data_IF_444882850732
#
_entry.id   IF_444882850732
#
_cell.length_a   1.000
_cell.length_b   1.000
_cell.length_c   1.000
_cell.angle_alpha   90.00
_cell.angle_beta   90.00
_cell.angle_gamma   90.00
#
_symmetry.space_group_name_H-M   'P 1'
#
loop_
_entity.id
_entity.type
_entity.pdbx_description
1 polymer ?
#
# COMPACT_ATOMS: atom_id res chain seq x y z
N UNK A 1 -6.12 -24.14 -1.13
CA UNK A 1 -6.93 -22.81 -1.37
C UNK A 1 -8.21 -22.54 -1.05
N UNK A 2 -7.95 -21.62 -0.40
CA UNK A 2 -9.50 -21.13 0.12
C UNK A 2 -10.57 -20.72 -1.17
N UNK A 3 -11.15 -21.52 -2.07
CA UNK A 3 -11.77 -21.49 -2.84
C UNK A 3 -13.58 -20.52 -2.83
N UNK A 4 -13.89 -20.12 -1.65
CA UNK A 4 -15.28 -19.28 -1.64
C UNK A 4 -14.85 -17.88 -1.06
N UNK A 5 -13.39 -17.94 -0.57
CA UNK A 5 -13.12 -16.11 -0.01
C UNK A 5 -13.06 -15.53 -0.79
N UNK A 6 -14.21 -14.32 -1.18
CA UNK A 6 -14.71 -13.16 -1.59
C UNK A 6 -14.48 -11.99 -1.27
N UNK A 7 -14.17 -11.82 0.06
CA UNK A 7 -14.00 -10.71 0.96
C UNK A 7 -12.58 -11.27 1.61
N UNK A 8 -11.54 -10.36 1.65
CA UNK A 8 -10.45 -10.26 2.85
C UNK A 8 -10.29 -8.58 3.41
N UNK A 9 -10.01 -8.78 4.37
CA UNK A 9 -9.19 -7.38 5.26
C UNK A 9 -8.01 -7.78 5.83
N UNK A 10 -6.93 -7.40 6.17
CA UNK A 10 -6.10 -7.35 6.50
C UNK A 10 -5.84 -6.10 7.25
N UNK A 11 -5.29 -5.85 8.33
CA UNK A 11 -4.80 -4.78 9.26
C UNK A 11 -3.66 -5.11 10.22
N UNK A 12 -2.63 -4.28 9.94
CA UNK A 12 -1.19 -4.88 10.80
C UNK A 12 -1.19 -3.39 11.64
N UNK A 13 -1.36 -3.10 12.75
CA UNK A 13 -1.11 -1.90 13.60
C UNK A 13 0.25 -1.53 13.79
N UNK A 14 1.16 -2.92 13.85
CA UNK A 14 2.53 -3.22 13.86
C UNK A 14 3.18 -2.78 12.43
N UNK A 15 4.32 -1.93 12.91
CA UNK A 15 5.63 -1.96 11.82
C UNK A 15 5.78 -3.65 11.27
N UNK A 16 5.47 -4.02 10.00
CA UNK A 16 6.04 -5.28 9.36
C UNK A 16 6.65 -5.47 8.52
N UNK A 17 8.11 -6.52 8.36
CA UNK A 17 8.60 -6.74 7.05
C UNK A 17 8.38 -7.97 6.75
N UNK A 18 6.72 -8.33 6.50
CA UNK A 18 6.74 -9.61 6.47
C UNK A 18 5.55 -9.72 4.98
N UNK A 19 5.60 -8.39 4.47
CA UNK A 19 5.18 -8.11 3.28
C UNK A 19 5.42 -8.74 2.00
N UNK A 20 6.50 -9.13 1.52
CA UNK A 20 6.89 -9.50 0.69
C UNK A 20 7.09 -11.27 0.95
N UNK A 21 6.83 -11.80 1.95
CA UNK A 21 7.37 -13.35 2.30
C UNK A 21 6.32 -13.68 2.95
N UNK A 22 4.72 -13.32 3.46
CA UNK A 22 3.89 -13.72 3.99
C UNK A 22 2.30 -13.06 3.67
N UNK A 23 2.68 -11.76 3.50
CA UNK A 23 1.34 -10.84 2.87
C UNK A 23 0.81 -11.47 1.36
N UNK A 24 2.28 -11.02 0.71
CA UNK A 24 2.00 -11.04 -0.75
C UNK A 24 1.85 -12.33 -0.85
N UNK A 25 2.64 -13.51 -0.58
CA UNK A 25 2.19 -14.67 -1.32
C UNK A 25 0.37 -15.91 -0.59
N UNK A 26 0.06 -14.87 0.66
CA UNK A 26 -0.81 -15.26 1.17
C UNK A 26 -1.93 -14.57 -0.06
N UNK A 27 -2.11 -13.46 -0.11
CA UNK A 27 -3.05 -12.76 -1.52
C UNK A 27 -3.01 -13.41 -2.44
N UNK A 28 -1.51 -13.59 -3.30
CA UNK A 28 -1.86 -14.38 -4.02
C UNK A 28 -2.47 -16.16 -4.26
N UNK A 29 -2.75 -15.85 -2.98
CA UNK A 29 -3.83 -18.00 -3.04
C UNK A 29 -5.08 -17.33 -2.76
N UNK A 30 -5.58 -15.93 -2.82
CA UNK A 30 -6.99 -15.34 -3.22
C UNK A 30 -7.37 -15.22 -4.52
N UNK A 31 -7.36 -16.38 -5.62
CA UNK A 31 -7.89 -15.66 -6.73
C UNK A 31 -9.66 -15.30 -6.99
N UNK A 32 -10.10 -15.76 -5.70
CA UNK A 32 -11.59 -15.60 -6.08
C UNK A 32 -11.99 -14.17 -5.34
N UNK A 33 -10.83 -13.59 -4.92
CA UNK A 33 -11.50 -12.39 -4.05
C UNK A 33 -12.21 -10.76 -5.27
N UNK A 34 -13.23 -10.64 -4.61
CA UNK A 34 -13.97 -9.29 -5.26
C UNK A 34 -13.60 -8.01 -4.53
N UNK A 35 -13.17 -8.05 -2.87
CA UNK A 35 -13.03 -7.27 -2.18
C UNK A 35 -11.77 -7.05 -1.17
N UNK A 36 -11.07 -6.20 -1.75
CA UNK A 36 -9.95 -6.64 -0.53
C UNK A 36 -9.57 -5.00 -0.40
N UNK A 37 -9.27 -5.33 1.17
CA UNK A 37 -8.93 -4.34 2.44
C UNK A 37 -7.44 -4.40 3.03
N UNK A 38 -6.57 -3.69 2.73
CA UNK A 38 -5.31 -3.58 3.54
C UNK A 38 -5.13 -2.49 3.73
N UNK A 39 -4.50 -2.80 5.66
CA UNK A 39 -4.40 -1.34 6.24
C UNK A 39 -2.68 -2.24 6.82
N UNK A 40 -1.75 -1.65 6.29
CA UNK A 40 -0.44 -1.88 6.41
C UNK A 40 0.67 -1.14 6.77
N UNK A 41 1.82 -1.31 7.74
CA UNK A 41 2.57 -0.10 7.99
C UNK A 41 3.76 -0.96 8.06
N UNK A 42 4.78 -0.83 7.19
CA UNK A 42 5.73 -1.83 6.51
C UNK A 42 7.00 -0.97 6.58
N UNK A 43 8.02 -1.68 7.27
CA UNK A 43 9.54 -1.49 7.11
C UNK A 43 10.50 -2.31 6.15
N UNK A 44 10.16 -1.42 4.76
CA UNK A 44 10.62 -1.62 3.69
C UNK A 44 11.23 -0.38 3.11
N UNK A 45 12.78 -0.50 2.44
CA UNK A 45 13.29 0.06 1.83
C UNK A 45 13.12 0.77 0.79
N UNK A 46 11.47 0.59 0.32
CA UNK A 46 11.25 0.72 -1.07
C UNK A 46 9.97 0.72 -1.05
N UNK A 47 9.51 2.22 -1.68
CA UNK A 47 7.67 2.34 -1.58
C UNK A 47 7.36 1.46 -2.70
N UNK A 48 6.03 0.73 -1.81
CA UNK A 48 4.76 -0.38 -3.07
C UNK A 48 4.43 0.81 -4.38
N UNK A 49 4.67 0.80 -5.20
CA UNK A 49 4.25 1.81 -5.91
C UNK A 49 2.85 1.09 -6.90
N UNK A 50 2.22 2.43 -7.59
CA UNK A 50 1.01 1.23 -7.91
C UNK A 50 1.32 0.36 -9.28
N UNK A 51 2.57 0.56 -9.35
CA UNK A 51 2.92 -0.28 -10.69
C UNK A 51 3.51 -1.86 -9.92
N UNK A 52 4.28 -1.71 -8.86
CA UNK A 52 4.34 -2.71 -7.80
C UNK A 52 3.23 -3.52 -7.42
N UNK A 53 2.06 -2.56 -6.75
CA UNK A 53 0.79 -3.23 -6.24
C UNK A 53 0.16 -4.06 -7.36
N UNK A 54 -0.03 -3.51 -8.75
CA UNK A 54 -0.33 -4.01 -9.74
C UNK A 54 0.09 -5.28 -10.37
N UNK A 55 1.24 -5.39 -10.69
CA UNK A 55 2.36 -6.90 -10.76
C UNK A 55 2.20 -7.97 -10.26
N UNK A 56 2.28 -7.33 -8.68
CA UNK A 56 2.82 -8.54 -7.84
C UNK A 56 1.59 -8.96 -7.06
N UNK A 57 0.61 -8.34 -6.88
CA UNK A 57 -0.93 -8.55 -5.87
C UNK A 57 -1.95 -9.09 -6.83
N UNK A 58 -2.15 -7.32 -7.70
CA UNK A 58 -3.43 -7.54 -8.40
C UNK A 58 -3.50 -8.22 -9.57
N UNK A 59 -2.32 -8.39 -10.12
CA UNK A 59 -2.65 -9.26 -11.24
C UNK A 59 -3.18 -10.87 -11.20
N UNK A 60 -2.50 -11.45 -9.86
CA UNK A 60 -3.21 -12.62 -9.41
C UNK A 60 -5.00 -12.47 -9.00
N UNK A 61 -5.98 -11.75 -9.21
CA UNK A 61 -7.02 -11.42 -8.40
C UNK A 61 -7.80 -10.87 -9.36
N UNK A 62 -7.79 -11.72 -10.46
CA UNK A 62 -8.73 -11.29 -11.69
C UNK A 62 -10.36 -10.67 -11.50
N UNK A 63 -10.44 -11.36 -10.38
CA UNK A 63 -12.12 -11.18 -9.81
C UNK A 63 -12.00 -9.57 -9.01
N UNK A 64 -11.08 -8.91 -8.70
CA UNK A 64 -10.78 -8.01 -7.33
C UNK A 64 -12.19 -6.84 -8.77
N UNK A 65 -12.89 -6.32 -7.96
CA UNK A 65 -14.09 -5.24 -8.17
C UNK A 65 -13.49 -4.13 -7.43
N UNK A 66 -13.14 -4.54 -5.77
CA UNK A 66 -13.31 -3.31 -5.20
C UNK A 66 -11.68 -3.80 -4.58
N UNK A 67 -10.82 -2.74 -4.64
CA UNK A 67 -9.19 -2.76 -3.54
C UNK A 67 -8.90 -1.45 -2.68
N UNK A 68 -9.07 -1.49 -1.72
CA UNK A 68 -9.43 -0.11 -0.28
C UNK A 68 -7.74 -0.52 0.24
N UNK A 69 -6.89 0.77 0.41
CA UNK A 69 -5.65 0.41 1.30
C UNK A 69 -5.46 1.77 2.10
N UNK A 70 -4.60 1.40 2.75
CA UNK A 70 -3.90 2.85 3.60
C UNK A 70 -2.49 1.52 3.92
N UNK A 71 -1.15 2.16 3.13
CA UNK A 71 -0.22 1.33 3.37
C UNK A 71 0.87 2.71 3.72
N UNK A 72 1.44 2.45 4.60
CA UNK A 72 2.87 3.74 5.34
C UNK A 72 3.74 2.65 5.55
N UNK A 73 4.72 3.47 4.53
CA UNK A 73 5.92 2.74 4.55
C UNK A 73 7.02 3.97 4.64
N UNK A 74 8.34 3.19 5.11
CA UNK A 74 9.53 3.84 5.44
C UNK A 74 10.25 4.06 4.20
N UNK A 75 10.97 5.26 3.58
CA UNK A 75 11.71 5.70 2.69
C UNK A 75 12.87 5.76 3.55
N UNK A 76 14.46 5.17 2.41
CA UNK A 76 15.42 5.36 3.01
C UNK A 76 15.72 6.61 2.02
N UNK A 77 16.61 7.98 2.24
CA UNK A 77 16.66 8.93 1.84
C UNK A 77 18.35 8.94 1.56
N UNK A 78 19.32 7.64 2.17
CA UNK A 78 20.43 7.81 2.08
C UNK A 78 21.20 7.65 1.19
N UNK A 79 20.20 6.93 -0.21
CA UNK A 79 21.16 6.64 -1.51
C UNK A 79 19.95 7.44 -2.49
N UNK A 80 19.41 8.64 -2.03
CA UNK A 80 18.51 9.11 -3.14
C UNK A 80 18.78 10.45 -3.22
N UNK A 81 19.70 11.40 -4.27
CA UNK A 81 19.66 12.74 -4.36
C UNK A 81 18.50 13.53 -5.03
N UNK A 82 17.27 12.92 -4.93
CA UNK A 82 16.00 13.22 -4.53
C UNK A 82 15.16 13.07 -3.85
N UNK A 83 14.40 13.64 -2.65
CA UNK A 83 13.39 13.42 -2.16
C UNK A 83 12.37 13.28 -3.28
N UNK A 84 11.31 11.88 -2.95
CA UNK A 84 9.94 11.67 -3.02
C UNK A 84 9.09 12.85 -2.85
N UNK A 85 8.20 13.65 -4.01
CA UNK A 85 7.16 14.58 -3.00
C UNK A 85 5.86 13.76 -3.32
N UNK A 86 4.61 14.15 -2.97
CA UNK A 86 3.03 13.55 -3.17
C UNK A 86 3.09 13.00 -4.57
N UNK A 87 3.12 13.76 -5.22
CA UNK A 87 3.17 14.13 -6.87
C UNK A 87 3.84 12.87 -7.05
N UNK A 88 4.99 13.16 -7.09
CA UNK A 88 5.70 12.39 -7.67
C UNK A 88 5.42 10.37 -7.16
N UNK A 89 4.87 10.52 -6.30
CA UNK A 89 3.86 8.56 -5.75
C UNK A 89 2.56 8.68 -6.11
N UNK A 90 2.23 9.40 -6.32
CA UNK A 90 1.05 9.61 -6.84
C UNK A 90 0.87 9.33 -8.60
N UNK A 91 1.74 9.93 -9.04
CA UNK A 91 1.85 9.48 -10.40
C UNK A 91 1.95 7.82 -10.81
N UNK A 92 2.73 7.25 -10.12
CA UNK A 92 2.86 5.83 -9.87
C UNK A 92 1.09 5.15 -9.99
N UNK A 93 -0.08 5.67 -9.58
CA UNK A 93 -1.28 5.23 -10.06
C UNK A 93 -1.61 5.80 -10.98
N UNK A 94 -1.16 6.59 -12.08
CA UNK A 94 -1.93 7.07 -13.18
C UNK A 94 -2.76 6.08 -14.01
N UNK A 95 -2.47 4.68 -13.84
CA UNK A 95 -3.44 3.93 -14.52
C UNK A 95 -4.12 3.07 -13.91
N UNK A 96 -4.81 3.56 -12.33
CA UNK A 96 -5.14 2.98 -11.58
C UNK A 96 -6.66 2.77 -11.32
N UNK A 97 -6.92 1.41 -11.53
CA UNK A 97 -8.54 1.66 -12.31
C UNK A 97 -9.62 1.13 -10.50
N UNK A 98 -9.01 1.62 -9.66
CA UNK A 98 -9.67 1.20 -8.03
C UNK A 98 -9.59 2.80 -8.09
N UNK A 99 -10.54 3.11 -6.93
CA UNK A 99 -10.57 4.59 -5.96
C UNK A 99 -9.52 5.34 -6.08
N UNK A 100 -9.81 6.91 -6.23
CA UNK A 100 -8.53 7.45 -6.17
C UNK A 100 -7.38 7.51 -5.13
N UNK A 101 -5.92 7.35 -5.40
CA UNK A 101 -4.85 7.77 -4.62
C UNK A 101 -4.51 8.84 -4.15
N UNK A 102 -4.72 8.73 -2.60
CA UNK A 102 -3.82 10.03 -2.13
C UNK A 102 -2.38 9.45 -1.90
N UNK A 103 -1.65 10.77 -1.66
CA UNK A 103 -0.04 10.41 -0.57
C UNK A 103 -0.37 11.15 0.18
N UNK A 104 0.74 11.09 1.04
CA UNK A 104 1.42 12.29 2.47
C UNK A 104 3.11 11.34 2.34
N UNK A 105 3.86 12.50 1.84
CA UNK A 105 5.34 12.01 2.29
C UNK A 105 5.89 12.96 3.18
N UNK A 106 6.63 12.55 4.46
CA UNK A 106 7.13 14.19 5.16
C UNK A 106 8.83 13.02 5.13
N UNK A 107 9.81 13.90 5.60
CA UNK A 107 11.13 13.65 6.06
C UNK A 107 11.21 13.99 7.10
N UNK A 108 12.33 13.14 7.86
CA UNK A 108 12.91 13.26 9.21
C UNK A 108 14.02 13.73 8.82
N UNK A 109 14.60 14.21 9.59
CA UNK A 109 15.96 14.81 9.75
C UNK A 109 17.44 14.07 9.64
N UNK A 110 16.96 12.56 10.25
CA UNK A 110 17.67 11.27 10.04
C UNK A 110 17.65 10.54 8.83
N UNK A 111 17.37 11.40 7.38
CA UNK A 111 17.74 10.83 6.20
C UNK A 111 16.22 9.14 5.74
N UNK A 112 15.09 9.25 6.79
CA UNK A 112 13.92 8.54 6.78
C UNK A 112 13.28 9.15 6.16
N UNK A 113 12.46 8.74 4.69
CA UNK A 113 10.78 9.46 4.74
C UNK A 113 10.07 9.00 5.51
N UNK A 114 8.84 8.89 5.70
CA UNK A 114 7.22 8.09 6.06
C UNK A 114 6.48 8.56 4.73
N UNK A 115 6.14 7.49 4.23
CA UNK A 115 4.82 7.78 2.98
C UNK A 115 3.80 7.23 3.13
N UNK A 116 3.09 8.18 3.76
CA UNK A 116 1.11 7.06 3.77
C UNK A 116 0.77 7.17 2.58
N UNK A 117 0.10 5.95 2.01
CA UNK A 117 -0.67 6.27 0.45
C UNK A 117 -1.79 5.52 0.67
N UNK A 118 -3.14 5.99 0.50
CA UNK A 118 -4.64 5.30 0.46
C UNK A 118 -5.30 5.84 -0.26
N UNK A 119 -6.64 5.12 -0.60
CA UNK A 119 -7.78 5.21 -1.27
C UNK A 119 -8.92 5.62 -0.76
N UNK A 120 -9.24 5.71 0.57
CA UNK A 120 -10.05 6.15 1.40
C UNK A 120 -9.36 6.56 2.47
N UNK A 121 -10.25 8.23 3.04
CA UNK A 121 -10.20 8.71 4.52
C UNK A 121 -10.42 7.77 5.67
N UNK A 122 -9.81 6.82 5.92
CA UNK A 122 -10.26 5.76 7.25
C UNK A 122 -10.91 6.48 8.43
N UNK A 123 -11.78 6.45 8.23
CA UNK A 123 -12.98 7.44 9.33
C UNK A 123 -12.79 7.53 10.50
N UNK A 124 -12.11 6.32 11.47
CA UNK A 124 -12.13 6.19 12.74
C UNK A 124 -11.08 5.65 13.11
N UNK A 125 -9.25 6.45 13.08
CA UNK A 125 -8.26 6.28 13.46
C UNK A 125 -7.73 7.65 13.35
N UNK A 126 -7.22 8.49 14.57
CA UNK A 126 -6.48 9.48 14.98
C UNK A 126 -5.21 9.28 14.57
N UNK A 127 -4.98 9.33 13.49
CA UNK A 127 -3.92 9.86 13.00
C UNK A 127 -3.99 11.42 11.93
N UNK A 128 -3.59 12.33 12.15
CA UNK A 128 -3.42 13.39 11.43
C UNK A 128 -3.18 13.13 9.78
N UNK A 129 -4.19 13.44 8.98
CA UNK A 129 -3.67 13.24 7.48
C UNK A 129 -3.05 14.80 7.60
N UNK A 130 -1.69 14.61 7.21
CA UNK A 130 -1.04 16.15 7.44
C UNK A 130 -1.51 16.62 5.68
N UNK A 131 -2.02 17.43 5.41
CA UNK A 131 -2.27 18.40 4.70
C UNK A 131 -1.36 19.42 4.36
#
# INVERSE_FOLDING_TARGET
MLPNLTEFSLTSDSLTNHYDDQIQPLLRRMPNLKDLTLRLFMKRERFSDGIHLDKQVLIHMPKLSSFKFHICATISTSNTNQLLSDTDIQMTFIDWKYSSVNCCVYYLSNQLGVAHIYTTIVKNDTYYVCC
#
